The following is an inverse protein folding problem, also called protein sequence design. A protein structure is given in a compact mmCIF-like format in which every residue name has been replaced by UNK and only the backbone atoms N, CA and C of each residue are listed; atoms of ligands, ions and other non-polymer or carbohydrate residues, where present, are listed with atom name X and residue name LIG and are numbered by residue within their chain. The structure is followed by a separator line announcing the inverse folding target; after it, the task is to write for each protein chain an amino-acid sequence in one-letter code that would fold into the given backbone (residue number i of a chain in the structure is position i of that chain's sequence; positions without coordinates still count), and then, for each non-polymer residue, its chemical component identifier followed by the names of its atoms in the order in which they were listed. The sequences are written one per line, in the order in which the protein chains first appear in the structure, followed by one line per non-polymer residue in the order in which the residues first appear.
data_IF_108399682007
#
_entry.id   IF_108399682007
#
_cell.length_a   1.000
_cell.length_b   1.000
_cell.length_c   1.000
_cell.angle_alpha   90.00
_cell.angle_beta   90.00
_cell.angle_gamma   90.00
#
_symmetry.space_group_name_H-M   'P 1'
#
loop_
_entity.id
_entity.type
_entity.pdbx_description
1 polymer ?
#
# COMPACT_ATOMS: atom_id res chain seq x y z
N UNK A 1 1.29 18.95 -2.62
CA UNK A 1 2.68 18.66 -2.04
C UNK A 1 2.26 17.20 -2.29
N UNK A 2 3.38 16.69 -2.84
CA UNK A 2 3.66 15.06 -2.95
C UNK A 2 4.28 15.07 -1.60
N UNK A 3 4.03 13.36 -0.91
CA UNK A 3 4.57 12.79 -0.22
C UNK A 3 5.48 12.09 -0.92
N UNK A 4 6.62 12.13 -0.72
CA UNK A 4 8.03 11.27 -1.01
C UNK A 4 7.90 10.38 -0.04
N UNK A 5 7.34 9.11 0.06
CA UNK A 5 7.02 8.21 1.16
C UNK A 5 8.52 7.07 0.72
N UNK A 6 9.50 7.05 1.57
CA UNK A 6 10.76 6.80 2.01
C UNK A 6 10.67 4.71 2.01
N UNK A 7 9.42 4.43 2.12
CA UNK A 7 9.31 3.17 2.64
C UNK A 7 9.02 2.21 1.20
N UNK A 8 9.48 2.93 -0.09
CA UNK A 8 9.62 2.53 -1.23
C UNK A 8 10.77 2.15 -2.60
N UNK A 9 11.13 2.93 -2.01
CA UNK A 9 12.94 3.42 -2.71
C UNK A 9 14.17 2.05 -2.60
N UNK A 10 14.46 1.15 -2.19
CA UNK A 10 15.40 0.70 -2.00
C UNK A 10 16.54 1.25 -2.22
N UNK A 11 17.20 2.32 -1.50
CA UNK A 11 18.27 3.17 -1.90
C UNK A 11 19.55 3.01 -1.49
N UNK A 12 19.24 1.44 -0.94
CA UNK A 12 21.22 0.69 -0.65
C UNK A 12 21.58 0.02 -1.87
N UNK A 13 20.53 -0.36 -2.82
CA UNK A 13 20.80 -1.08 -4.11
C UNK A 13 21.70 0.10 -5.42
N UNK A 14 21.15 1.25 -5.23
CA UNK A 14 21.25 2.44 -6.20
C UNK A 14 22.58 2.98 -5.51
N UNK A 15 22.86 2.59 -4.75
CA UNK A 15 24.10 3.87 -3.89
C UNK A 15 25.09 2.95 -4.43
N UNK A 16 25.33 1.61 -4.38
CA UNK A 16 26.66 0.52 -4.95
C UNK A 16 27.16 0.66 -6.35
N UNK A 17 25.85 0.46 -7.37
CA UNK A 17 25.95 0.71 -8.39
C UNK A 17 26.66 2.20 -9.33
N UNK A 18 26.15 3.27 -8.84
CA UNK A 18 26.28 4.81 -8.87
C UNK A 18 28.05 5.12 -9.11
N UNK A 19 28.08 4.44 -7.36
CA UNK A 19 29.88 4.54 -6.66
C UNK A 19 30.80 4.26 -7.20
N UNK A 20 30.59 2.83 -7.97
CA UNK A 20 31.74 1.91 -8.06
C UNK A 20 31.80 2.19 -9.96
N UNK A 21 31.05 3.04 -10.54
CA UNK A 21 31.17 3.50 -11.88
C UNK A 21 31.51 4.62 -11.78
N UNK A 22 31.92 5.64 -10.82
CA UNK A 22 32.17 7.10 -11.03
C UNK A 22 33.53 7.01 -11.43
N UNK A 23 34.05 6.79 -12.39
CA UNK A 23 35.37 7.26 -12.86
C UNK A 23 35.11 8.53 -14.20
N UNK A 24 34.83 9.82 -14.34
CA UNK A 24 34.75 10.70 -15.16
C UNK A 24 36.26 10.55 -15.78
N UNK A 25 36.29 10.26 -17.20
CA UNK A 25 37.95 10.75 -17.66
C UNK A 25 38.18 12.45 -17.76
N UNK A 26 39.14 12.83 -17.89
CA UNK A 26 39.52 14.55 -18.03
C UNK A 26 38.85 14.38 -19.32
N UNK A 27 37.70 14.69 -20.00
CA UNK A 27 37.17 15.27 -20.91
C UNK A 27 37.77 16.71 -21.34
N UNK A 28 38.55 16.36 -22.52
CA UNK A 28 39.29 17.46 -23.24
C UNK A 28 38.90 18.08 -24.51
N UNK A 29 37.54 17.30 -24.85
CA UNK A 29 36.71 18.03 -25.73
C UNK A 29 35.25 18.02 -25.51
N UNK A 30 34.22 19.32 -26.34
CA UNK A 30 32.95 19.07 -25.98
C UNK A 30 32.33 18.25 -25.93
N UNK A 31 32.44 17.34 -27.48
CA UNK A 31 31.97 15.98 -27.78
C UNK A 31 32.19 15.03 -26.67
N UNK A 32 32.80 15.12 -25.70
CA UNK A 32 33.87 14.09 -24.91
C UNK A 32 32.66 14.10 -23.39
N UNK A 33 32.33 15.29 -23.23
CA UNK A 33 31.97 15.87 -22.03
C UNK A 33 29.89 15.63 -22.22
N UNK A 34 29.47 15.93 -23.88
CA UNK A 34 28.25 15.38 -23.88
C UNK A 34 28.06 13.57 -24.10
N UNK A 35 29.12 13.21 -24.79
CA UNK A 35 29.27 11.76 -24.60
C UNK A 35 29.00 11.58 -22.66
N UNK A 36 29.78 12.29 -21.84
CA UNK A 36 29.87 11.76 -20.59
C UNK A 36 28.60 12.00 -19.81
N UNK A 37 27.96 13.24 -20.33
CA UNK A 37 26.40 13.77 -19.70
C UNK A 37 25.55 12.99 -20.10
N UNK A 38 25.67 12.14 -21.46
CA UNK A 38 24.87 11.43 -22.35
C UNK A 38 24.87 9.55 -21.14
N UNK A 39 25.60 9.54 -21.11
CA UNK A 39 26.09 8.36 -20.24
C UNK A 39 25.42 8.24 -18.31
N UNK A 40 25.97 9.45 -18.11
CA UNK A 40 25.43 9.62 -16.99
C UNK A 40 23.94 9.30 -16.66
N UNK A 41 22.77 10.32 -17.58
CA UNK A 41 21.59 10.34 -17.81
C UNK A 41 21.16 8.42 -18.08
N UNK A 42 22.12 8.21 -18.72
CA UNK A 42 21.69 6.39 -18.93
C UNK A 42 21.48 5.96 -17.44
N UNK A 43 22.72 6.17 -17.19
CA UNK A 43 22.91 5.62 -15.81
C UNK A 43 21.96 5.71 -15.21
N UNK A 44 21.12 6.99 -14.32
CA UNK A 44 20.39 7.36 -13.81
C UNK A 44 19.18 6.88 -13.86
N UNK A 45 18.94 6.51 -15.20
CA UNK A 45 17.46 6.37 -15.85
C UNK A 45 17.41 4.98 -15.37
N UNK A 46 18.81 4.00 -15.42
CA UNK A 46 18.84 3.08 -15.62
C UNK A 46 18.47 2.35 -14.04
N UNK A 47 19.63 3.10 -13.23
CA UNK A 47 19.63 2.60 -11.82
C UNK A 47 17.98 2.98 -11.08
N UNK A 48 17.16 4.05 -11.62
CA UNK A 48 15.84 4.50 -11.69
C UNK A 48 14.86 3.30 -11.41
N UNK A 49 15.28 3.11 -13.24
CA UNK A 49 14.05 2.03 -13.60
C UNK A 49 14.15 0.25 -12.62
N UNK A 50 15.89 -0.02 -12.23
CA UNK A 50 15.92 -1.24 -11.45
C UNK A 50 15.27 -0.95 -9.85
N UNK A 51 15.29 0.20 -9.22
CA UNK A 51 14.93 0.74 -7.73
C UNK A 51 13.77 0.80 -7.59
N UNK A 52 12.94 1.05 -8.75
CA UNK A 52 11.52 1.29 -9.03
C UNK A 52 10.65 -0.23 -8.66
N UNK A 53 10.04 -0.07 -7.71
CA UNK A 53 9.29 -1.41 -7.95
C UNK A 53 8.45 -0.78 -8.50
N UNK A 54 7.35 -1.51 -9.53
CA UNK A 54 5.80 -0.85 -10.19
C UNK A 54 4.79 -0.71 -8.50
N UNK A 55 4.57 0.40 -8.63
CA UNK A 55 3.52 0.51 -7.81
C UNK A 55 2.40 -0.42 -8.26
N UNK A 56 2.04 -1.65 -8.16
CA UNK A 56 0.52 -1.85 -7.56
C UNK A 56 -0.12 -1.75 -6.90
N UNK A 57 -0.97 -0.24 -7.00
CA UNK A 57 -1.97 -0.45 -6.05
C UNK A 57 -2.62 -1.55 -5.92
N UNK A 58 -2.65 -2.40 -4.74
CA UNK A 58 -3.38 -3.55 -4.02
C UNK A 58 -5.18 -3.10 -4.74
N UNK A 59 -4.91 -4.15 -6.27
CA UNK A 59 -6.33 -3.92 -6.50
C UNK A 59 -7.33 -3.40 -5.27
N UNK A 60 -7.91 -2.48 -5.17
CA UNK A 60 -8.84 -2.15 -4.09
C UNK A 60 -10.25 -3.16 -4.83
N UNK A 61 -10.36 -4.64 -4.21
CA UNK A 61 -11.57 -5.02 -4.12
C UNK A 61 -12.94 -4.19 -4.45
N UNK A 62 -12.72 -2.85 -4.27
CA UNK A 62 -14.05 -1.84 -3.78
C UNK A 62 -14.14 -0.70 -4.56
N UNK A 63 -14.39 -1.18 -5.59
CA UNK A 63 -14.94 0.21 -6.28
C UNK A 63 -16.39 0.03 -6.07
N UNK A 64 -17.24 0.45 -4.42
CA UNK A 64 -18.17 0.50 -4.33
C UNK A 64 -18.39 2.51 -4.79
N UNK A 65 -19.34 2.93 -5.56
CA UNK A 65 -19.48 4.39 -5.29
C UNK A 65 -19.92 4.95 -4.08
N UNK A 66 -20.90 4.13 -3.83
CA UNK A 66 -21.04 4.35 -2.16
C UNK A 66 -20.37 4.71 -1.35
N UNK A 67 -19.53 4.00 -1.02
CA UNK A 67 -18.46 4.22 -0.12
C UNK A 67 -17.38 5.43 0.02
N UNK A 68 -17.39 5.63 -1.49
CA UNK A 68 -16.56 6.91 -2.15
C UNK A 68 -17.33 7.99 -1.93
N UNK A 69 -18.41 8.07 -2.00
CA UNK A 69 -19.34 9.51 -1.74
C UNK A 69 -19.17 9.14 0.11
N UNK A 70 -19.50 8.28 1.02
CA UNK A 70 -19.57 8.00 2.21
C UNK A 70 -18.08 8.94 2.66
N UNK A 71 -16.98 8.28 2.07
CA UNK A 71 -15.47 9.41 2.68
C UNK A 71 -15.47 10.73 2.46
N UNK A 72 -16.12 10.95 0.81
CA UNK A 72 -16.24 12.62 0.85
C UNK A 72 -17.18 13.31 1.91
N UNK A 73 -18.25 12.17 1.88
CA UNK A 73 -19.53 12.76 3.16
C UNK A 73 -18.31 13.08 4.68
N UNK A 74 -17.86 12.14 4.99
CA UNK A 74 -16.95 12.10 6.23
C UNK A 74 -16.18 13.30 6.45
N UNK A 75 -15.71 13.42 5.48
CA UNK A 75 -14.21 14.42 5.34
C UNK A 75 -14.80 15.93 5.12
N UNK A 76 -16.24 16.15 4.75
CA UNK A 76 -16.59 17.16 4.73
C UNK A 76 -17.84 17.66 6.43
N UNK A 77 -17.97 16.03 7.04
CA UNK A 77 -18.01 16.34 8.48
C UNK A 77 -16.92 16.71 9.49
N UNK A 78 -16.14 16.22 9.28
CA UNK A 78 -14.80 15.97 9.94
C UNK A 78 -14.31 17.97 9.58
N UNK A 79 -14.59 18.44 8.53
CA UNK A 79 -14.31 19.44 8.32
C UNK A 79 -14.99 20.41 9.42
N UNK A 80 -16.34 20.12 9.07
CA UNK A 80 -17.10 20.87 9.90
C UNK A 80 -17.24 20.72 11.31
N UNK A 81 -16.85 19.79 11.83
CA UNK A 81 -16.42 19.68 13.31
C UNK A 81 -15.23 20.31 13.81
N UNK A 82 -13.91 19.78 12.72
CA UNK A 82 -12.83 20.96 13.12
C UNK A 82 -13.12 22.57 13.23
N UNK A 83 -13.98 22.94 12.46
CA UNK A 83 -13.94 24.34 12.56
C UNK A 83 -15.01 24.53 13.63
N UNK A 84 -16.32 23.94 13.48
CA UNK A 84 -17.27 24.64 14.61
C UNK A 84 -17.05 23.73 16.20
N UNK A 85 -16.38 23.12 16.38
CA UNK A 85 -16.24 22.20 17.47
C UNK A 85 -17.58 21.79 17.94
N UNK A 86 -18.86 21.95 17.65
CA UNK A 86 -19.80 22.28 17.89
C UNK A 86 -20.17 20.48 18.17
N UNK A 87 -20.86 20.22 19.06
CA UNK A 87 -21.54 18.22 19.84
C UNK A 87 -21.52 17.49 18.95
N UNK A 88 -22.66 18.40 18.31
CA UNK A 88 -23.79 17.90 17.25
C UNK A 88 -22.92 17.18 15.71
N UNK A 89 -21.89 18.11 15.80
CA UNK A 89 -21.11 18.12 14.50
C UNK A 89 -20.27 16.97 14.85
N UNK A 90 -19.93 16.68 15.65
CA UNK A 90 -18.59 15.21 15.91
C UNK A 90 -19.98 14.27 16.11
N UNK A 91 -21.08 13.95 16.91
CA UNK A 91 -22.44 12.98 16.53
C UNK A 91 -22.13 12.55 14.90
N UNK A 92 -22.41 13.60 13.98
CA UNK A 92 -22.83 13.43 12.65
C UNK A 92 -21.65 12.84 12.31
N UNK A 93 -20.25 13.31 11.97
CA UNK A 93 -19.13 12.33 12.36
C UNK A 93 -19.17 10.93 12.31
N UNK A 94 -18.97 11.19 13.65
CA UNK A 94 -19.26 9.56 14.32
C UNK A 94 -20.10 8.26 13.65
N UNK A 95 -21.61 8.92 13.18
CA UNK A 95 -22.26 8.72 12.47
C UNK A 95 -22.05 7.66 11.01
N UNK A 96 -21.64 8.94 10.22
CA UNK A 96 -20.65 8.53 8.83
C UNK A 96 -19.67 7.60 9.59
N UNK A 97 -18.70 7.54 10.05
CA UNK A 97 -17.79 6.78 10.74
C UNK A 97 -18.39 5.27 10.81
N UNK A 98 -19.49 5.38 11.47
CA UNK A 98 -19.88 3.92 11.92
C UNK A 98 -20.23 3.56 10.89
N UNK A 99 -20.85 4.03 10.17
CA UNK A 99 -22.01 3.56 8.52
C UNK A 99 -20.59 3.50 7.69
N UNK A 100 -19.51 3.59 7.25
CA UNK A 100 -18.32 3.31 6.62
C UNK A 100 -17.82 2.05 7.45
N UNK A 101 -17.74 1.83 8.71
CA UNK A 101 -17.02 0.85 9.38
C UNK A 101 -18.12 -0.66 9.13
N UNK A 102 -19.21 -0.40 9.03
CA UNK A 102 -20.13 -1.27 8.64
C UNK A 102 -20.43 -1.92 7.55
N UNK A 103 -20.08 -0.94 6.54
CA UNK A 103 -20.32 -1.54 4.97
C UNK A 103 -19.09 -2.19 4.89
N UNK A 104 -17.74 -1.91 5.28
CA UNK A 104 -16.64 -2.48 5.03
C UNK A 104 -16.76 -3.82 5.65
N UNK A 105 -17.03 -3.98 7.00
CA UNK A 105 -17.55 -5.33 7.65
C UNK A 105 -18.12 -6.24 6.57
N UNK A 106 -19.56 -5.54 6.42
CA UNK A 106 -20.10 -5.96 5.44
C UNK A 106 -19.63 -6.53 4.08
N UNK A 107 -18.76 -6.17 3.49
CA UNK A 107 -17.98 -6.82 2.49
C UNK A 107 -16.65 -7.63 2.94
N UNK A 108 -16.14 -7.07 3.89
CA UNK A 108 -15.61 -8.63 4.15
C UNK A 108 -16.14 -9.70 4.47
N UNK A 109 -17.03 -10.09 4.95
CA UNK A 109 -17.98 -10.90 5.49
C UNK A 109 -18.43 -11.63 3.82
N UNK A 110 -19.24 -10.74 3.08
CA UNK A 110 -19.69 -11.33 1.65
C UNK A 110 -17.92 -11.97 1.35
N UNK A 111 -16.68 -11.14 1.67
CA UNK A 111 -15.94 -12.42 0.61
C UNK A 111 -15.64 -13.20 1.16
N UNK A 112 -15.68 -13.46 2.53
CA UNK A 112 -15.68 -14.80 3.65
C UNK A 112 -16.76 -15.74 3.51
N UNK A 113 -17.82 -15.39 3.09
CA UNK A 113 -19.28 -16.02 2.86
C UNK A 113 -19.00 -16.60 1.00
N UNK A 114 -18.51 -15.98 0.71
CA UNK A 114 -18.03 -16.28 -1.01
C UNK A 114 -16.97 -17.20 -0.78
N UNK A 115 -15.64 -17.13 0.09
CA UNK A 115 -15.00 -17.80 0.10
C UNK A 115 -15.41 -19.19 0.34
N UNK A 116 -16.06 -18.96 1.58
CA UNK A 116 -16.48 -20.52 2.47
C UNK A 116 -17.45 -21.26 1.30
N UNK A 117 -18.04 -20.69 0.63
CA UNK A 117 -19.00 -21.84 -0.44
C UNK A 117 -18.42 -22.32 -1.66
N UNK A 118 -17.20 -21.37 -1.88
CA UNK A 118 -16.47 -22.15 -3.08
C UNK A 118 -15.49 -23.26 -2.67
N UNK A 119 -15.52 -23.10 -1.13
CA UNK A 119 -14.37 -24.31 -0.95
C UNK A 119 -15.17 -26.31 -1.49
N UNK A 120 -14.58 -26.77 -1.92
CA UNK A 120 -15.10 -27.73 -2.48
C UNK A 120 -13.24 -28.84 -1.99
N UNK A 121 -14.37 -30.30 -1.91
CA UNK A 121 -13.43 -31.53 -1.82
C UNK A 121 -12.60 -31.91 -2.69
N UNK A 122 -13.04 -31.87 -4.06
CA UNK A 122 -12.78 -32.38 -5.38
C UNK A 122 -11.50 -31.64 -5.92
N UNK A 123 -11.63 -30.51 -5.54
CA UNK A 123 -10.39 -29.28 -5.81
C UNK A 123 -9.22 -29.47 -4.72
N UNK A 124 -9.10 -29.92 -3.60
CA UNK A 124 -8.57 -29.85 -2.58
C UNK A 124 -8.34 -28.74 -1.37
N UNK A 125 -9.27 -27.39 -2.24
CA UNK A 125 -9.51 -26.31 -1.55
C UNK A 125 -9.85 -26.26 -0.21
N UNK A 126 -10.88 -26.83 0.22
CA UNK A 126 -10.80 -27.21 1.81
C UNK A 126 -10.20 -27.86 2.32
N UNK A 127 -8.93 -28.93 1.98
CA UNK A 127 -7.64 -29.30 2.76
C UNK A 127 -6.54 -27.98 3.06
N UNK A 128 -6.81 -27.07 1.92
CA UNK A 128 -5.58 -25.99 1.77
C UNK A 128 -6.58 -25.11 3.41
N UNK A 129 -7.52 -24.65 2.69
CA UNK A 129 -8.48 -24.58 3.53
C UNK A 129 -7.81 -24.57 5.25
N UNK A 130 -8.32 -25.66 5.67
CA UNK A 130 -7.84 -26.39 7.09
C UNK A 130 -6.67 -26.01 7.22
N UNK A 131 -5.38 -26.37 6.46
CA UNK A 131 -4.36 -25.74 6.87
C UNK A 131 -3.64 -24.96 7.33
N UNK A 132 -4.63 -23.89 6.55
CA UNK A 132 -3.87 -22.27 6.37
C UNK A 132 -4.89 -21.87 7.85
N UNK A 133 -6.15 -22.62 8.41
CA UNK A 133 -6.29 -22.00 9.35
C UNK A 133 -5.18 -22.34 10.52
N UNK A 134 -5.36 -23.82 10.62
CA UNK A 134 -4.16 -24.16 11.57
C UNK A 134 -3.34 -23.35 11.72
N UNK A 135 -2.53 -23.25 11.11
CA UNK A 135 -1.08 -22.32 10.63
C UNK A 135 -1.69 -20.87 11.28
N UNK A 136 -2.54 -20.61 11.36
CA UNK A 136 -2.94 -18.73 11.85
C UNK A 136 -3.08 -19.03 13.57
N UNK A 137 -3.72 -20.28 13.76
CA UNK A 137 -4.25 -20.81 15.49
C UNK A 137 -2.30 -20.80 15.93
N UNK A 138 -1.57 -21.44 15.89
CA UNK A 138 -0.28 -21.80 15.69
C UNK A 138 0.74 -20.75 15.81
N UNK A 139 0.29 -19.69 15.01
CA UNK A 139 0.92 -17.95 15.56
C UNK A 139 0.59 -17.45 16.62
N UNK A 140 -0.49 -17.63 17.24
CA UNK A 140 -1.04 -17.37 18.32
C UNK A 140 -0.09 -17.55 19.72
N UNK A 141 0.90 -17.21 19.97
CA UNK A 141 1.91 -17.79 20.70
C UNK A 141 1.23 -17.75 22.46
N UNK A 142 1.53 -18.40 22.92
CA UNK A 142 0.58 -18.69 24.37
C UNK A 142 1.24 -17.33 25.15
N UNK A 143 0.22 -16.32 25.42
CA UNK A 143 0.32 -15.14 26.52
C UNK A 143 1.49 -15.84 27.40
N UNK A 144 2.98 -15.83 27.82
CA UNK A 144 4.23 -16.46 28.85
C UNK A 144 3.71 -15.89 30.35
N UNK A 145 2.40 -14.92 30.64
CA UNK A 145 2.23 -13.99 31.51
C UNK A 145 0.77 -14.73 31.94
N UNK A 146 0.31 -16.07 31.66
CA UNK A 146 -1.25 -16.00 32.83
C UNK A 146 -0.22 -17.10 33.79
N UNK A 147 -0.02 -17.18 34.88
CA UNK A 147 -0.07 -17.98 35.67
C UNK A 147 -1.15 -17.68 36.92
#
# INVERSE_FOLDING_TARGET
MADFNAKHTSWGCSRSETRDNFNLPNACSTHEIDSQVSNLTKDILHSHACSSKPFNKPEQPFDQGELKQLFKDRNKARKIWQTSRHPQHKTDLNRIQNIIKRKVNEYRQQVWEDNLTSLNTEDNSLCGAAKAFRRKAARFRPCRYCS
#
